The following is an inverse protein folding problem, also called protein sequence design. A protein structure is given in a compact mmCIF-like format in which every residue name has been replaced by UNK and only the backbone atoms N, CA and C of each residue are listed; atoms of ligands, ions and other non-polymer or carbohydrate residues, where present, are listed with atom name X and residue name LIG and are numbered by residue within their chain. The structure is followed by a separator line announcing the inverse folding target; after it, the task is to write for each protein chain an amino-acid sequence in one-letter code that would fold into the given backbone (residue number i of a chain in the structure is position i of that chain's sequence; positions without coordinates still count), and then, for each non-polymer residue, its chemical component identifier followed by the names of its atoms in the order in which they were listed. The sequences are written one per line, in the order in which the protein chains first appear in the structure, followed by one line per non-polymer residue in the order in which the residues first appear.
data_IF_656463733849
#
_entry.id   IF_656463733849
#
_cell.length_a   1.000
_cell.length_b   1.000
_cell.length_c   1.000
_cell.angle_alpha   90.00
_cell.angle_beta   90.00
_cell.angle_gamma   90.00
#
_symmetry.space_group_name_H-M   'P 1'
#
loop_
_entity.id
_entity.type
_entity.pdbx_description
1 polymer ?
#
# COMPACT_ATOMS: atom_id res chain seq x y z
N UNK A 1 6.40 5.60 -41.73
CA UNK A 1 5.30 4.77 -41.22
C UNK A 1 5.90 4.70 -39.63
N UNK A 2 5.36 5.68 -39.35
CA UNK A 2 6.29 5.67 -37.78
C UNK A 2 5.29 4.42 -36.78
N UNK A 3 5.36 3.37 -36.71
CA UNK A 3 4.80 2.78 -35.38
C UNK A 3 5.55 2.96 -33.86
N UNK A 4 4.42 3.96 -33.25
CA UNK A 4 4.17 4.32 -31.68
C UNK A 4 4.56 3.11 -30.86
N UNK A 5 5.89 2.89 -29.92
CA UNK A 5 5.88 2.05 -28.78
C UNK A 5 4.88 1.34 -28.11
N UNK A 6 4.34 0.21 -28.27
CA UNK A 6 2.93 -0.63 -27.35
C UNK A 6 3.12 0.08 -25.76
N UNK A 7 4.75 0.72 -24.89
CA UNK A 7 4.36 0.91 -23.90
C UNK A 7 3.35 2.54 -23.70
N UNK A 8 2.62 2.37 -24.51
CA UNK A 8 1.72 3.95 -24.10
C UNK A 8 0.49 3.56 -23.53
N UNK A 9 -0.46 2.29 -24.00
CA UNK A 9 -1.43 2.25 -23.84
C UNK A 9 -1.61 0.80 -22.10
N UNK A 10 -0.64 1.02 -21.99
CA UNK A 10 -0.50 -0.16 -20.61
C UNK A 10 -0.92 0.66 -19.48
N UNK A 11 -0.75 1.82 -18.96
CA UNK A 11 -0.80 2.30 -18.19
C UNK A 11 -1.54 3.80 -16.72
N UNK A 12 -2.92 3.74 -17.41
CA UNK A 12 -4.22 4.57 -16.52
C UNK A 12 -4.59 4.06 -15.87
N UNK A 13 -4.64 3.26 -14.86
CA UNK A 13 -5.49 2.77 -13.31
C UNK A 13 -6.02 4.04 -13.23
N UNK A 14 -4.94 3.86 -11.66
CA UNK A 14 -4.90 4.70 -10.34
C UNK A 14 -4.77 6.45 -11.27
N UNK A 15 -4.07 6.76 -11.46
CA UNK A 15 -3.45 7.92 -12.24
C UNK A 15 -4.58 8.39 -13.24
N UNK A 16 -5.49 8.11 -14.02
CA UNK A 16 -6.39 8.67 -14.70
C UNK A 16 -7.54 9.16 -14.42
N UNK A 17 -7.54 10.28 -14.09
CA UNK A 17 -8.15 12.01 -14.13
C UNK A 17 -9.42 11.20 -14.99
N UNK A 18 -10.64 10.68 -14.25
CA UNK A 18 -11.91 10.81 -15.43
C UNK A 18 -12.71 11.91 -15.24
N UNK A 19 -13.52 12.28 -16.38
CA UNK A 19 -14.33 13.44 -16.23
C UNK A 19 -15.85 12.10 -16.27
N UNK A 20 -16.50 12.67 -15.44
CA UNK A 20 -17.81 12.18 -15.07
C UNK A 20 -18.79 12.97 -15.60
N UNK A 21 -19.88 12.64 -16.24
CA UNK A 21 -21.20 13.00 -17.16
C UNK A 21 -21.97 12.30 -17.10
N UNK A 22 -23.36 12.80 -16.80
CA UNK A 22 -24.53 11.90 -16.73
C UNK A 22 -25.66 12.91 -18.14
N UNK A 23 -26.52 12.36 -18.34
CA UNK A 23 -27.86 12.30 -19.29
C UNK A 23 -28.73 12.70 -18.34
N UNK A 24 -28.75 12.52 -16.93
CA UNK A 24 -29.58 12.56 -15.92
C UNK A 24 -29.56 14.07 -15.47
N UNK A 25 -30.34 15.07 -15.99
CA UNK A 25 -30.57 16.46 -15.26
C UNK A 25 -30.29 16.59 -13.69
N UNK A 26 -31.28 15.92 -12.88
CA UNK A 26 -31.32 15.60 -11.42
C UNK A 26 -29.90 15.19 -10.99
N UNK A 27 -28.68 14.76 -11.29
CA UNK A 27 -27.76 14.23 -11.30
C UNK A 27 -26.58 14.86 -11.65
N UNK A 28 -26.59 16.05 -12.56
CA UNK A 28 -25.92 16.82 -13.30
C UNK A 28 -24.94 17.26 -11.92
N UNK A 29 -25.44 18.05 -10.83
CA UNK A 29 -24.71 18.51 -9.83
C UNK A 29 -23.52 17.73 -9.17
N UNK A 30 -24.07 16.61 -9.40
CA UNK A 30 -23.15 15.54 -8.57
C UNK A 30 -22.04 14.67 -9.63
N UNK A 31 -22.06 15.49 -11.01
CA UNK A 31 -20.90 15.25 -11.62
C UNK A 31 -19.58 15.73 -11.30
N UNK A 32 -19.61 17.12 -10.53
CA UNK A 32 -18.66 17.96 -10.08
C UNK A 32 -18.77 16.92 -8.45
N UNK A 33 -17.15 16.84 -8.27
CA UNK A 33 -16.37 15.45 -7.42
C UNK A 33 -16.56 16.25 -6.18
N UNK A 34 -16.74 17.91 -5.61
CA UNK A 34 -16.76 18.84 -4.48
C UNK A 34 -17.77 18.26 -4.47
N UNK A 35 -18.94 18.70 -5.15
CA UNK A 35 -20.30 18.57 -4.35
C UNK A 35 -21.07 17.22 -4.67
N UNK A 36 -20.22 16.43 -4.94
CA UNK A 36 -20.89 14.82 -4.97
C UNK A 36 -20.32 15.04 -2.97
N UNK A 37 -19.23 15.18 -2.81
CA UNK A 37 -18.07 15.07 -1.49
C UNK A 37 -18.78 15.39 -0.81
N UNK A 38 -19.53 16.57 -0.76
CA UNK A 38 -19.93 17.67 -0.05
C UNK A 38 -20.99 17.15 0.57
N UNK A 39 -22.25 16.77 -0.85
CA UNK A 39 -23.55 16.22 -0.04
C UNK A 39 -23.12 14.74 0.22
N UNK A 40 -22.48 13.96 0.22
CA UNK A 40 -22.75 12.93 0.98
C UNK A 40 -21.77 13.18 2.54
N UNK A 41 -20.87 14.44 2.61
CA UNK A 41 -20.98 14.60 3.76
C UNK A 41 -21.99 15.05 4.69
N UNK A 42 -22.48 15.77 4.32
CA UNK A 42 -23.53 16.63 4.92
C UNK A 42 -24.96 15.14 5.47
N UNK A 43 -25.22 14.56 4.41
CA UNK A 43 -26.06 13.31 4.75
C UNK A 43 -25.69 12.38 5.44
N UNK A 44 -24.38 11.86 5.73
CA UNK A 44 -23.51 11.19 6.43
C UNK A 44 -23.36 12.10 8.19
N UNK A 45 -23.46 13.41 8.25
CA UNK A 45 -22.88 13.91 9.49
C UNK A 45 -24.26 14.15 9.81
N UNK A 46 -25.52 14.54 9.43
CA UNK A 46 -27.28 14.40 9.55
C UNK A 46 -27.45 12.79 10.32
N UNK A 47 -26.97 11.78 9.61
CA UNK A 47 -27.18 10.54 9.90
C UNK A 47 -26.67 10.42 11.28
N UNK A 48 -25.24 10.86 11.34
CA UNK A 48 -24.50 10.56 12.55
C UNK A 48 -25.07 11.10 13.88
N UNK A 49 -25.96 11.63 14.11
CA UNK A 49 -26.46 12.76 14.82
C UNK A 49 -27.45 12.01 15.65
N UNK A 50 -27.71 11.15 14.90
CA UNK A 50 -29.03 10.50 15.07
C UNK A 50 -28.69 8.89 15.54
N UNK A 51 -27.30 8.31 15.13
CA UNK A 51 -26.54 7.04 15.45
C UNK A 51 -26.93 6.78 16.71
N UNK A 52 -27.37 5.74 17.34
CA UNK A 52 -26.79 4.85 18.19
C UNK A 52 -26.68 3.81 17.92
N UNK A 53 -25.09 3.15 18.60
CA UNK A 53 -24.27 1.70 18.44
C UNK A 53 -25.31 1.13 19.17
N UNK A 54 -24.78 -0.01 18.41
CA UNK A 54 -26.03 -1.70 18.70
C UNK A 54 -24.81 -1.74 19.95
N UNK A 55 -23.74 -2.17 20.05
CA UNK A 55 -22.58 -2.42 20.68
C UNK A 55 -22.36 -1.23 21.99
N UNK A 56 -22.95 -1.47 23.59
CA UNK A 56 -23.00 -0.43 24.49
C UNK A 56 -21.65 0.02 24.31
N UNK A 57 -20.53 -1.16 24.14
CA UNK A 57 -19.25 -0.62 24.70
C UNK A 57 -18.61 0.77 23.39
N UNK A 58 -19.54 0.49 22.44
CA UNK A 58 -18.99 1.45 21.44
C UNK A 58 -19.61 2.96 22.05
N UNK A 59 -18.53 3.78 21.61
CA UNK A 59 -19.16 5.36 21.62
C UNK A 59 -18.77 6.34 20.77
N UNK A 60 -19.18 7.09 20.25
CA UNK A 60 -19.08 8.30 19.52
C UNK A 60 -17.79 9.29 20.08
N UNK A 61 -16.63 9.25 19.31
CA UNK A 61 -15.63 10.44 19.77
C UNK A 61 -15.93 11.80 19.56
N UNK A 62 -16.58 13.03 20.12
CA UNK A 62 -16.61 14.16 19.36
C UNK A 62 -15.40 14.94 19.30
N UNK A 63 -15.63 15.40 17.72
CA UNK A 63 -16.61 15.57 17.40
C UNK A 63 -17.32 14.72 16.32
N UNK A 64 -16.94 13.33 16.33
CA UNK A 64 -17.37 12.44 15.77
C UNK A 64 -17.75 12.12 14.40
N UNK A 65 -17.52 13.25 13.63
CA UNK A 65 -17.43 13.12 12.07
C UNK A 65 -16.17 14.30 11.83
N UNK A 66 -15.45 13.49 10.79
CA UNK A 66 -14.40 14.58 9.92
C UNK A 66 -14.50 14.43 8.53
N UNK A 67 -15.30 15.82 8.01
CA UNK A 67 -14.68 15.66 5.80
C UNK A 67 -13.49 15.53 5.98
N UNK A 68 -13.27 14.46 5.11
CA UNK A 68 -11.69 13.95 4.03
C UNK A 68 -11.75 14.45 2.93
N UNK A 69 -10.67 14.55 2.05
CA UNK A 69 -10.71 14.65 0.65
C UNK A 69 -11.79 14.26 -0.20
N UNK A 70 -11.76 12.70 0.27
CA UNK A 70 -12.73 11.61 -1.06
C UNK A 70 -13.87 11.29 -0.31
N UNK A 71 -14.21 11.69 0.66
CA UNK A 71 -15.33 11.06 1.80
C UNK A 71 -15.38 11.71 3.13
N UNK A 72 -15.48 11.01 4.47
CA UNK A 72 -15.57 11.21 5.53
C UNK A 72 -15.10 10.07 6.85
N UNK A 73 -14.53 10.84 7.87
CA UNK A 73 -13.95 9.74 8.98
C UNK A 73 -15.20 9.55 9.82
N UNK A 74 -15.46 8.67 11.09
CA UNK A 74 -15.64 8.58 11.94
C UNK A 74 -15.06 8.08 13.23
N UNK A 75 -15.29 8.81 14.22
CA UNK A 75 -13.72 8.36 14.88
C UNK A 75 -14.64 7.62 16.44
N UNK A 76 -14.63 6.20 16.58
CA UNK A 76 -15.02 5.50 17.87
C UNK A 76 -14.24 5.40 19.13
N UNK A 77 -14.69 5.22 20.07
CA UNK A 77 -14.32 3.92 21.25
C UNK A 77 -14.58 3.03 21.56
N UNK A 78 -14.11 2.09 21.49
CA UNK A 78 -14.41 0.88 21.80
C UNK A 78 -13.95 0.32 22.88
N UNK A 79 -14.35 0.09 24.28
CA UNK A 79 -14.38 -0.45 25.34
C UNK A 79 -14.34 -1.96 25.90
N UNK A 80 -13.27 -2.37 24.87
CA UNK A 80 -13.20 -3.75 25.11
C UNK A 80 -13.12 -4.79 26.53
N UNK A 81 -13.18 -5.99 26.34
CA UNK A 81 -12.51 -6.73 28.06
C UNK A 81 -10.97 -6.98 27.58
N UNK A 82 -10.63 -7.31 26.53
CA UNK A 82 -9.26 -7.74 26.44
C UNK A 82 -8.06 -6.11 26.30
N UNK A 83 -9.03 -5.39 25.15
CA UNK A 83 -8.41 -4.14 25.05
C UNK A 83 -9.65 -3.07 26.27
N UNK A 84 -9.07 -2.34 26.94
CA UNK A 84 -9.40 -1.70 27.58
C UNK A 84 -10.15 0.01 27.08
N UNK A 85 -9.17 0.40 26.34
CA UNK A 85 -9.76 1.22 25.19
C UNK A 85 -9.15 0.96 23.96
N UNK A 86 -9.91 0.87 22.81
CA UNK A 86 -9.48 1.15 21.40
C UNK A 86 -10.31 1.90 20.69
N UNK A 87 -9.18 2.63 19.72
CA UNK A 87 -9.27 3.82 18.96
C UNK A 87 -10.25 3.55 17.72
N UNK A 88 -11.13 3.83 16.87
CA UNK A 88 -11.43 3.31 15.38
C UNK A 88 -11.84 4.22 14.93
N UNK A 89 -10.50 4.55 13.72
CA UNK A 89 -11.16 6.04 12.64
C UNK A 89 -11.75 4.90 11.41
N UNK A 90 -13.15 5.14 11.46
CA UNK A 90 -13.97 4.66 10.28
C UNK A 90 -14.16 5.65 9.00
N UNK A 91 -13.33 5.32 7.86
CA UNK A 91 -13.40 6.02 6.63
C UNK A 91 -14.38 5.61 5.72
N UNK A 92 -15.36 6.37 5.59
CA UNK A 92 -17.03 6.52 4.83
C UNK A 92 -16.42 6.98 3.20
N UNK A 93 -16.27 5.97 2.34
CA UNK A 93 -15.64 6.93 0.85
C UNK A 93 -16.69 6.09 -0.28
N UNK A 94 -17.58 7.17 -0.96
CA UNK A 94 -18.76 7.33 -1.70
C UNK A 94 -18.12 7.04 -2.82
N UNK A 95 -18.57 5.99 -3.39
CA UNK A 95 -18.44 5.26 -4.65
C UNK A 95 -19.69 5.21 -5.44
N UNK A 96 -19.03 4.95 -6.89
CA UNK A 96 -20.02 5.08 -8.00
C UNK A 96 -19.48 3.54 -8.53
N UNK A 97 -20.42 2.22 -9.18
CA UNK A 97 -20.01 1.43 -10.01
C UNK A 97 -20.13 1.68 -11.28
N UNK A 98 -19.46 1.37 -12.24
CA UNK A 98 -19.56 1.31 -13.27
C UNK A 98 -18.72 0.24 -14.69
N UNK A 99 -19.65 -0.22 -15.36
CA UNK A 99 -18.95 -1.64 -16.62
C UNK A 99 -17.20 -1.10 -16.45
N UNK A 100 -16.74 -2.39 -16.11
CA UNK A 100 -15.29 -2.02 -16.48
C UNK A 100 -14.58 -1.59 -18.06
N UNK A 101 -14.04 -0.82 -17.99
CA UNK A 101 -13.71 -0.15 -19.48
C UNK A 101 -13.15 -0.90 -20.34
N UNK A 102 -13.67 -1.00 -21.37
CA UNK A 102 -12.83 -2.08 -22.37
C UNK A 102 -11.05 -1.45 -22.51
N UNK A 103 -10.76 -0.52 -22.30
CA UNK A 103 -9.28 0.41 -22.64
C UNK A 103 -8.60 -0.19 -21.56
N UNK A 104 -9.35 -0.54 -20.70
CA UNK A 104 -8.35 -0.52 -19.18
C UNK A 104 -8.42 -1.97 -19.32
N UNK A 105 -6.96 -2.75 -18.63
CA UNK A 105 -6.42 -3.72 -19.26
C UNK A 105 -6.74 -4.76 -17.66
N UNK A 106 -6.94 -5.66 -17.78
CA UNK A 106 -7.32 -6.92 -16.85
C UNK A 106 -6.29 -7.20 -15.99
N UNK A 107 -5.63 -6.69 -15.03
CA UNK A 107 -4.36 -7.92 -14.87
C UNK A 107 -4.81 -9.50 -14.23
N UNK A 108 -3.76 -10.32 -14.34
CA UNK A 108 -4.20 -11.93 -14.35
C UNK A 108 -5.13 -12.33 -13.03
N UNK A 109 -4.59 -11.55 -12.03
CA UNK A 109 -5.35 -12.07 -10.64
C UNK A 109 -6.93 -11.34 -10.03
N UNK A 110 -7.11 -11.10 -11.13
CA UNK A 110 -8.63 -10.00 -11.54
C UNK A 110 -9.27 -11.35 -11.87
N UNK A 111 -10.08 -11.38 -10.50
CA UNK A 111 -10.99 -12.93 -10.67
C UNK A 111 -11.98 -12.74 -11.91
N UNK A 112 -12.39 -13.56 -12.91
CA UNK A 112 -13.30 -13.76 -14.05
C UNK A 112 -14.67 -13.28 -13.68
N UNK A 113 -15.05 -13.51 -12.59
CA UNK A 113 -16.81 -12.69 -11.85
C UNK A 113 -17.08 -10.94 -11.97
N UNK A 114 -15.75 -10.31 -12.09
CA UNK A 114 -16.20 -8.98 -12.06
C UNK A 114 -15.58 -8.37 -13.33
N UNK A 115 -17.40 -7.52 -13.41
CA UNK A 115 -17.55 -7.11 -14.55
C UNK A 115 -17.79 -5.32 -15.13
N UNK A 116 -17.27 -5.23 -13.53
CA UNK A 116 -17.54 -3.34 -13.16
C UNK A 116 -16.14 -2.83 -12.17
N UNK A 117 -15.84 -1.90 -12.31
CA UNK A 117 -14.97 -1.29 -11.68
C UNK A 117 -15.59 0.33 -10.61
N UNK A 118 -15.14 0.34 -9.53
CA UNK A 118 -16.09 1.65 -9.28
C UNK A 118 -14.74 2.70 -9.24
N UNK A 119 -15.39 4.18 -9.37
CA UNK A 119 -15.18 5.45 -9.16
C UNK A 119 -15.28 6.12 -8.25
N UNK A 120 -14.18 6.90 -7.94
CA UNK A 120 -14.30 8.05 -6.75
C UNK A 120 -13.78 9.24 -7.25
N UNK A 121 -14.46 10.17 -6.60
CA UNK A 121 -14.02 11.78 -6.18
C UNK A 121 -12.35 11.50 -5.64
N UNK A 122 -11.79 12.45 -5.75
CA UNK A 122 -10.45 12.93 -5.75
C UNK A 122 -10.23 13.91 -4.73
N UNK A 123 -11.55 14.39 -4.78
CA UNK A 123 -11.19 15.81 -3.58
C UNK A 123 -10.56 17.13 -3.95
N UNK A 124 -10.28 16.71 -5.65
CA UNK A 124 -9.41 18.14 -6.20
C UNK A 124 -10.18 18.61 -7.79
N UNK A 125 -11.52 18.55 -7.94
CA UNK A 125 -12.43 18.74 -9.05
C UNK A 125 -11.94 17.33 -9.68
N UNK A 126 -11.58 16.41 -9.48
CA UNK A 126 -11.46 14.69 -10.29
C UNK A 126 -11.66 13.74 -10.01
N UNK A 127 -12.27 12.46 -10.69
CA UNK A 127 -12.40 11.31 -10.53
C UNK A 127 -11.59 10.67 -10.37
N UNK A 128 -10.94 9.11 -10.22
CA UNK A 128 -10.44 8.05 -10.66
C UNK A 128 -11.14 6.50 -10.52
N UNK A 129 -10.37 5.59 -11.02
CA UNK A 129 -11.13 4.38 -10.97
C UNK A 129 -10.44 3.96 -9.11
N UNK A 130 -11.00 3.01 -8.69
CA UNK A 130 -10.74 2.28 -7.32
C UNK A 130 -10.82 1.07 -7.57
N UNK A 131 -10.29 0.23 -7.09
CA UNK A 131 -9.67 -1.39 -7.45
C UNK A 131 -10.18 -2.04 -6.11
N UNK A 132 -10.49 -1.69 -4.71
CA UNK A 132 -10.95 -1.81 -3.43
C UNK A 132 -11.69 -2.94 -3.35
N UNK A 133 -12.88 -3.01 -3.98
CA UNK A 133 -13.65 -3.99 -4.12
C UNK A 133 -12.95 -5.55 -4.98
N UNK A 134 -11.95 -4.65 -6.30
CA UNK A 134 -11.33 -5.91 -6.77
C UNK A 134 -10.45 -6.71 -5.81
N UNK A 135 -9.78 -6.15 -4.90
CA UNK A 135 -8.71 -5.94 -4.31
C UNK A 135 -9.25 -6.98 -2.84
N UNK A 136 -10.26 -6.99 -2.64
CA UNK A 136 -11.30 -7.39 -1.51
C UNK A 136 -11.53 -8.68 -1.76
N UNK A 137 -12.05 -9.22 -3.29
CA UNK A 137 -12.33 -10.20 -3.62
C UNK A 137 -11.01 -11.28 -3.73
N UNK A 138 -9.77 -10.43 -4.06
CA UNK A 138 -8.75 -11.28 -3.93
C UNK A 138 -8.18 -11.87 -2.81
N UNK A 139 -7.83 -10.95 -1.70
CA UNK A 139 -7.51 -11.26 -0.73
C UNK A 139 -8.65 -12.01 0.44
N UNK A 140 -9.89 -11.95 -0.11
CA UNK A 140 -10.92 -13.29 0.59
C UNK A 140 -10.77 -14.20 -0.02
N UNK A 141 -9.96 -15.13 -1.10
CA UNK A 141 -9.98 -16.22 -1.47
C UNK A 141 -8.66 -16.97 -1.37
N UNK A 142 -7.63 -16.39 -0.49
CA UNK A 142 -6.20 -15.91 -0.31
C UNK A 142 -5.82 -17.92 0.93
N UNK A 143 -5.35 -18.52 0.05
CA UNK A 143 -5.25 -19.50 1.60
C UNK A 143 -4.46 -19.44 2.26
N UNK A 144 -4.71 -20.15 3.44
CA UNK A 144 -4.03 -19.45 5.07
C UNK A 144 -2.87 -18.90 4.90
N UNK A 145 -2.06 -20.26 3.87
CA UNK A 145 -0.33 -19.71 3.64
C UNK A 145 0.01 -18.31 2.94
N UNK A 146 -0.45 -17.67 1.82
CA UNK A 146 -0.67 -16.81 1.40
C UNK A 146 -1.26 -15.68 2.30
N UNK A 147 -2.27 -15.98 3.02
CA UNK A 147 -2.64 -14.99 3.98
C UNK A 147 -1.79 -14.62 5.32
N UNK A 148 -0.98 -15.26 5.73
CA UNK A 148 -0.21 -15.76 6.44
C UNK A 148 1.29 -14.97 6.23
N UNK A 149 2.08 -14.96 4.76
CA UNK A 149 2.66 -14.08 4.70
C UNK A 149 1.92 -12.63 4.26
N UNK A 150 1.01 -12.42 4.03
CA UNK A 150 0.70 -11.03 3.59
C UNK A 150 0.71 -10.25 5.40
N UNK A 151 -0.16 -11.23 6.11
CA UNK A 151 -0.30 -10.46 7.48
C UNK A 151 0.88 -10.69 8.24
N UNK A 152 1.87 -11.19 8.14
CA UNK A 152 3.05 -10.94 8.47
C UNK A 152 3.48 -9.31 7.87
N UNK A 153 3.89 -9.12 6.55
CA UNK A 153 4.30 -8.13 5.69
C UNK A 153 3.63 -6.91 6.51
N UNK A 154 2.10 -7.00 6.89
CA UNK A 154 1.37 -5.88 7.17
C UNK A 154 2.07 -5.86 8.88
N UNK A 155 2.23 -6.38 9.48
CA UNK A 155 2.46 -6.27 11.05
C UNK A 155 3.96 -5.84 11.20
N UNK A 156 5.00 -6.41 10.26
CA UNK A 156 6.67 -5.81 10.40
C UNK A 156 6.14 -4.22 9.70
N UNK A 157 5.45 -3.52 8.75
CA UNK A 157 4.64 -2.76 8.35
C UNK A 157 4.36 -2.19 9.61
N UNK A 158 3.25 -1.79 10.60
CA UNK A 158 2.42 -1.27 11.49
C UNK A 158 3.34 -1.36 12.62
N UNK A 159 4.56 -2.38 12.75
CA UNK A 159 5.43 -2.17 13.89
C UNK A 159 6.38 -1.13 13.75
N UNK A 160 6.69 -0.13 12.57
CA UNK A 160 7.12 1.15 12.32
C UNK A 160 6.17 2.39 12.31
N UNK A 161 5.34 2.04 12.80
CA UNK A 161 4.07 3.24 12.61
C UNK A 161 4.67 3.57 14.19
N UNK A 162 4.38 4.90 14.75
CA UNK A 162 4.04 5.75 15.55
C UNK A 162 2.43 5.99 15.89
N UNK A 163 1.60 5.47 16.80
CA UNK A 163 0.13 5.46 16.63
C UNK A 163 0.57 7.51 17.22
N UNK A 164 -0.52 7.87 16.85
CA UNK A 164 -1.00 9.17 16.43
C UNK A 164 -0.92 10.00 17.92
N UNK A 165 -1.45 9.23 18.60
CA UNK A 165 -2.35 9.68 20.21
C UNK A 165 -0.99 8.71 21.24
N UNK A 166 0.08 8.43 20.71
CA UNK A 166 1.63 8.27 21.38
C UNK A 166 2.02 9.31 21.96
N UNK A 167 2.79 9.21 23.32
CA UNK A 167 3.39 10.32 24.24
C UNK A 167 4.49 10.84 23.10
N UNK A 168 4.87 12.17 23.32
CA UNK A 168 6.24 12.75 22.59
C UNK A 168 7.09 11.63 22.84
N UNK A 169 7.59 11.30 23.98
CA UNK A 169 8.49 10.39 24.73
C UNK A 169 8.53 9.01 23.75
N UNK A 170 7.21 8.43 23.65
CA UNK A 170 7.01 7.05 22.81
C UNK A 170 7.57 7.74 21.33
N UNK A 171 6.76 8.60 21.04
CA UNK A 171 7.55 9.21 19.22
C UNK A 171 8.86 9.23 19.68
N UNK A 172 9.40 9.82 20.43
CA UNK A 172 11.16 10.45 20.42
C UNK A 172 11.70 9.00 20.49
N UNK A 173 11.01 7.69 21.23
CA UNK A 173 12.11 6.87 21.38
C UNK A 173 12.23 5.88 20.24
N UNK A 174 10.79 5.95 18.86
CA UNK A 174 11.42 5.65 17.17
C UNK A 174 11.99 6.92 17.10
N UNK A 175 12.47 7.85 17.46
CA UNK A 175 13.03 8.75 16.66
C UNK A 175 14.66 8.83 17.32
N UNK A 176 15.33 7.32 17.53
CA UNK A 176 17.14 7.16 18.08
C UNK A 176 17.76 7.18 16.53
N UNK A 177 18.01 8.30 16.33
CA UNK A 177 19.31 8.80 16.34
C UNK A 177 19.98 10.21 15.84
N UNK A 178 20.34 11.04 16.40
CA UNK A 178 20.96 12.34 15.83
C UNK A 178 19.86 13.90 15.85
N UNK A 179 19.32 13.78 16.43
CA UNK A 179 18.12 14.88 16.40
C UNK A 179 17.32 15.53 14.84
N UNK A 180 17.33 14.13 14.26
CA UNK A 180 16.50 14.58 13.22
C UNK A 180 15.10 13.36 12.98
N UNK A 181 14.20 13.27 12.92
CA UNK A 181 12.57 12.95 13.04
C UNK A 181 13.29 11.71 12.18
N UNK A 182 14.25 10.77 12.55
CA UNK A 182 13.85 9.50 11.75
C UNK A 182 12.13 8.49 12.02
N UNK A 183 11.42 9.65 10.97
CA UNK A 183 10.16 8.89 10.30
C UNK A 183 10.70 8.02 9.37
N UNK A 184 10.70 6.87 9.93
CA UNK A 184 10.98 5.55 9.10
C UNK A 184 9.69 5.35 8.69
N UNK A 185 9.15 6.22 7.63
CA UNK A 185 7.85 6.23 6.72
C UNK A 185 7.73 4.40 6.73
N UNK A 186 6.54 3.97 7.26
CA UNK A 186 6.16 2.77 6.53
C UNK A 186 5.70 2.73 5.39
N UNK A 187 6.17 1.88 4.38
CA UNK A 187 5.36 1.39 2.66
C UNK A 187 3.99 1.69 3.25
N UNK A 188 4.12 2.57 2.10
CA UNK A 188 2.54 2.87 2.05
C UNK A 188 1.55 1.50 1.70
N UNK A 189 0.11 0.95 2.33
CA UNK A 189 -0.25 0.04 2.41
C UNK A 189 -0.50 -0.51 1.00
N UNK A 190 -1.05 0.30 0.18
CA UNK A 190 -1.68 0.21 -1.37
C UNK A 190 -0.86 -0.62 -1.98
N UNK A 191 1.00 0.17 -1.57
CA UNK A 191 2.29 -0.46 -2.26
C UNK A 191 2.31 -1.93 -1.96
N UNK A 192 2.63 -2.26 -0.38
CA UNK A 192 2.70 -3.61 -0.16
C UNK A 192 1.43 -4.40 -0.26
N UNK A 193 0.19 -4.58 -0.60
CA UNK A 193 -0.75 -5.05 -1.91
C UNK A 193 -0.41 -5.42 -3.14
N UNK A 194 0.18 -4.33 -3.28
CA UNK A 194 0.64 -4.30 -5.36
C UNK A 194 1.96 -5.15 -5.23
N UNK A 195 2.19 -5.20 -4.51
CA UNK A 195 3.89 -5.71 -4.50
C UNK A 195 3.27 -7.29 -3.50
N UNK A 196 2.58 -7.74 -2.96
CA UNK A 196 2.21 -9.11 -2.95
C UNK A 196 1.74 -9.51 -3.82
N UNK A 197 0.15 -8.74 -4.63
CA UNK A 197 -0.53 -9.35 -5.97
C UNK A 197 0.62 -9.84 -6.74
N UNK A 198 1.76 -9.05 -7.28
CA UNK A 198 2.86 -9.26 -7.96
C UNK A 198 3.56 -10.66 -7.20
N UNK A 199 3.58 -10.92 -6.21
CA UNK A 199 4.52 -11.92 -5.60
C UNK A 199 3.31 -13.04 -6.04
N UNK A 200 2.29 -12.88 -5.94
CA UNK A 200 1.28 -14.00 -6.32
C UNK A 200 0.99 -14.32 -7.40
N UNK A 201 1.32 -13.20 -8.28
CA UNK A 201 1.67 -13.84 -9.89
C UNK A 201 2.50 -14.38 -10.18
N UNK A 202 3.86 -14.17 -10.06
CA UNK A 202 5.38 -14.59 -10.04
C UNK A 202 5.02 -15.88 -9.21
N UNK A 203 4.67 -16.29 -8.68
CA UNK A 203 4.38 -17.38 -7.73
C UNK A 203 3.50 -18.59 -7.69
N UNK A 204 3.03 -18.57 -8.32
CA UNK A 204 2.16 -19.72 -8.56
C UNK A 204 1.89 -21.00 -8.02
N UNK A 205 2.75 -21.50 -7.79
CA UNK A 205 3.24 -23.14 -6.85
C UNK A 205 3.18 -22.91 -5.67
N UNK A 206 1.51 -23.32 -5.17
CA UNK A 206 1.49 -23.36 -4.20
C UNK A 206 2.45 -24.00 -3.14
N UNK A 207 3.17 -25.21 -3.58
CA UNK A 207 4.09 -25.43 -2.70
C UNK A 207 5.24 -24.32 -2.25
N UNK A 208 5.36 -23.88 -2.92
CA UNK A 208 5.81 -22.55 -2.45
C UNK A 208 5.55 -21.60 -1.55
N UNK A 209 4.36 -21.52 -1.02
CA UNK A 209 3.82 -20.91 0.03
C UNK A 209 4.14 -21.45 1.45
N UNK A 210 4.63 -22.65 1.42
CA UNK A 210 4.12 -23.45 2.78
C UNK A 210 5.02 -22.26 3.79
N UNK A 211 4.72 -22.35 5.29
CA UNK A 211 5.47 -22.13 5.86
C UNK A 211 7.13 -21.97 6.31
N UNK A 212 7.76 -23.29 5.44
CA UNK A 212 8.93 -23.07 5.41
C UNK A 212 9.96 -22.19 4.59
N UNK A 213 8.85 -21.59 3.86
CA UNK A 213 9.13 -20.40 2.85
C UNK A 213 8.96 -18.88 3.02
N UNK A 214 8.26 -19.06 4.33
CA UNK A 214 7.35 -17.94 4.79
C UNK A 214 8.32 -16.42 5.05
N UNK A 215 9.94 -16.66 5.34
CA UNK A 215 10.99 -15.68 4.98
C UNK A 215 11.12 -15.21 4.03
N UNK A 216 11.35 -16.46 2.89
CA UNK A 216 11.54 -16.08 1.71
C UNK A 216 10.83 -15.50 0.94
N UNK A 217 9.48 -15.26 1.31
CA UNK A 217 8.19 -14.74 0.21
C UNK A 217 8.00 -13.57 0.79
N UNK A 218 8.47 -13.17 2.40
CA UNK A 218 8.50 -11.67 2.90
C UNK A 218 9.22 -11.20 2.44
N UNK A 219 10.65 -11.43 1.76
CA UNK A 219 11.80 -10.87 1.50
C UNK A 219 11.62 -10.76 0.16
N UNK A 220 10.71 -11.11 -0.68
CA UNK A 220 10.58 -11.21 -2.05
C UNK A 220 9.55 -10.13 -2.54
N UNK A 221 8.59 -10.04 -1.31
CA UNK A 221 7.58 -9.07 -1.29
C UNK A 221 8.01 -7.58 -1.23
N UNK A 222 9.17 -7.76 -0.25
CA UNK A 222 9.52 -6.62 0.25
C UNK A 222 10.86 -5.84 -0.91
N UNK A 223 11.15 -6.75 -1.50
CA UNK A 223 12.28 -7.26 -2.44
C UNK A 223 12.09 -6.10 -3.89
N UNK A 224 10.53 -6.87 -4.10
CA UNK A 224 10.16 -5.92 -5.56
C UNK A 224 9.68 -4.53 -4.83
N UNK A 225 10.06 -3.95 -3.70
CA UNK A 225 9.83 -2.69 -3.87
C UNK A 225 11.05 -1.73 -3.68
N UNK A 226 11.96 -2.59 -4.18
CA UNK A 226 13.63 -1.89 -3.35
C UNK A 226 14.60 -2.53 -5.16
N UNK A 227 15.62 -1.91 -5.44
CA UNK A 227 16.41 -1.85 -6.25
C UNK A 227 18.05 -2.92 -6.05
N UNK A 228 18.67 -3.57 -5.95
CA UNK A 228 19.40 -4.18 -5.60
C UNK A 228 20.89 -3.92 -6.12
N UNK A 229 21.76 -3.53 -5.72
CA UNK A 229 23.32 -3.41 -6.22
C UNK A 229 23.85 -4.60 -5.53
N UNK A 230 24.25 -5.13 -6.78
CA UNK A 230 25.55 -6.02 -6.09
C UNK A 230 26.83 -5.39 -6.24
N UNK A 231 27.09 -4.69 -5.04
CA UNK A 231 28.51 -4.11 -4.54
C UNK A 231 29.52 -5.71 -4.36
N UNK A 232 29.86 -6.10 -5.85
CA UNK A 232 31.28 -6.37 -5.79
C UNK A 232 32.55 -6.03 -5.15
N UNK A 233 32.88 -6.12 -3.88
CA UNK A 233 34.00 -5.72 -3.54
C UNK A 233 34.94 -5.62 -4.54
N UNK A 234 34.99 -4.59 -5.17
CA UNK A 234 36.10 -4.00 -6.02
C UNK A 234 36.80 -2.88 -5.28
N UNK A 235 37.10 -3.13 -4.35
CA UNK A 235 38.27 -2.12 -3.51
C UNK A 235 39.56 -2.47 -3.97
N UNK A 236 40.46 -1.83 -4.28
CA UNK A 236 41.99 -2.17 -4.29
C UNK A 236 41.91 -2.87 -6.18
N UNK A 237 42.48 -2.21 -6.69
CA UNK A 237 43.91 -0.75 -6.51
C UNK A 237 44.67 -0.42 -7.89
N UNK A 238 45.11 0.44 -7.73
CA UNK A 238 46.43 0.52 -9.15
C UNK A 238 47.24 -0.20 -9.26
N UNK A 239 47.40 -0.94 -10.80
CA UNK A 239 48.31 -2.02 -11.39
C UNK A 239 49.50 -1.40 -11.72
N UNK A 240 50.62 -1.13 -10.51
CA UNK A 240 51.73 -0.99 -10.75
C UNK A 240 51.93 -2.96 -10.75
N UNK A 241 52.94 -3.21 -11.47
CA UNK A 241 53.61 -4.62 -11.63
C UNK A 241 53.94 -5.20 -10.24
N UNK A 242 53.37 -6.22 -10.22
CA UNK A 242 54.64 -8.25 -10.18
C UNK A 242 54.72 -8.37 -8.75
N UNK A 243 54.58 -9.78 -8.41
CA UNK A 243 55.24 -11.07 -7.84
C UNK A 243 54.45 -11.35 -6.78
N UNK A 244 54.05 -12.85 -7.00
CA UNK A 244 53.47 -13.37 -6.50
C UNK A 244 53.89 -13.63 -4.80
N UNK A 245 52.98 -14.28 -3.87
CA UNK A 245 52.95 -14.89 -2.65
C UNK A 245 51.77 -15.29 -2.25
N UNK A 246 51.36 -17.16 -2.14
CA UNK A 246 50.72 -17.45 -1.56
C UNK A 246 49.46 -17.00 -0.30
N UNK A 247 48.88 -16.65 -0.09
CA UNK A 247 47.81 -16.89 1.35
C UNK A 247 46.51 -17.15 1.14
N UNK A 248 46.46 -18.18 1.31
CA UNK A 248 45.29 -18.95 1.35
C UNK A 248 44.40 -18.49 2.90
N UNK A 249 43.75 -17.41 2.82
CA UNK A 249 42.71 -17.02 3.60
C UNK A 249 40.99 -17.14 3.40
N UNK A 250 40.49 -18.00 3.81
CA UNK A 250 39.28 -18.36 3.37
C UNK A 250 38.43 -17.35 3.75
N UNK A 251 38.51 -16.32 3.22
CA UNK A 251 37.64 -15.02 3.53
C UNK A 251 35.96 -15.19 2.79
N UNK A 252 35.19 -16.01 3.45
CA UNK A 252 33.58 -15.30 2.85
C UNK A 252 33.15 -14.60 2.72
N UNK A 253 33.73 -13.79 1.66
CA UNK A 253 32.79 -12.81 1.35
C UNK A 253 31.44 -13.01 1.54
N UNK A 254 31.47 -12.24 2.63
CA UNK A 254 29.53 -11.75 2.91
C UNK A 254 29.12 -10.84 2.13
N UNK A 255 28.79 -10.81 0.99
CA UNK A 255 28.57 -10.24 -0.23
C UNK A 255 27.19 -9.26 0.65
N UNK A 256 27.37 -8.07 0.89
CA UNK A 256 26.48 -7.07 1.84
C UNK A 256 25.50 -6.71 0.93
N UNK A 257 24.08 -7.44 0.46
CA UNK A 257 23.58 -6.38 -0.46
C UNK A 257 22.94 -5.53 -0.27
N UNK A 258 23.35 -4.45 -0.49
CA UNK A 258 22.85 -2.98 -0.57
C UNK A 258 21.19 -2.82 -0.97
N UNK A 259 20.26 -2.41 -0.65
CA UNK A 259 18.76 -2.33 -0.86
C UNK A 259 18.73 -0.98 -0.99
N UNK A 260 18.09 -0.27 -2.09
CA UNK A 260 18.24 0.97 -2.53
C UNK A 260 16.67 0.90 -2.43
N UNK A 261 15.53 1.91 -2.36
CA UNK A 261 14.62 2.06 -3.16
C UNK A 261 14.34 2.33 -4.34
N UNK A 262 12.86 1.11 -4.76
CA UNK A 262 12.36 0.82 -6.19
C UNK A 262 11.13 1.82 -6.40
N UNK A 263 10.90 1.82 -7.69
CA UNK A 263 9.77 2.69 -8.34
C UNK A 263 8.62 0.99 -8.28
N UNK A 264 7.70 1.01 -7.97
CA UNK A 264 6.90 -0.16 -7.56
C UNK A 264 5.64 0.53 -8.23
N UNK A 265 5.53 -0.34 -9.76
CA UNK A 265 3.69 0.33 -10.10
C UNK A 265 3.06 -0.68 -9.21
N UNK A 266 1.41 0.36 -8.95
CA UNK A 266 0.50 -0.26 -8.65
C UNK A 266 -0.02 -1.38 -9.56
N UNK A 267 -0.63 -2.23 -8.66
CA UNK A 267 -0.96 -3.43 -9.56
C UNK A 267 -2.25 -3.38 -10.80
N UNK A 268 -2.96 -2.75 -10.45
CA UNK A 268 -4.24 -2.54 -10.99
C UNK A 268 -3.65 -0.97 -11.79
N UNK A 269 -3.24 -0.60 -12.03
CA UNK A 269 -2.55 0.32 -12.93
C UNK A 269 -2.14 1.84 -12.45
N UNK A 270 -1.22 2.28 -12.66
CA UNK A 270 -1.08 3.69 -12.52
C UNK A 270 0.16 4.35 -11.56
N UNK A 271 0.58 5.08 -11.83
CA UNK A 271 1.91 5.21 -11.47
C UNK A 271 2.01 6.09 -10.31
N UNK A 272 3.12 5.84 -8.89
CA UNK A 272 3.16 6.89 -8.21
C UNK A 272 3.93 7.57 -8.64
N UNK A 273 3.69 9.25 -8.84
CA UNK A 273 4.24 9.95 -9.78
C UNK A 273 5.66 10.48 -9.13
N UNK A 274 5.28 10.70 -7.31
CA UNK A 274 6.42 10.13 -6.82
C UNK A 274 6.20 9.31 -6.61
N UNK A 275 7.66 8.55 -6.08
CA UNK A 275 8.18 7.24 -5.70
C UNK A 275 7.54 7.71 -3.77
N UNK A 276 6.30 6.82 -3.87
CA UNK A 276 6.08 6.55 -2.85
C UNK A 276 7.35 5.73 -2.48
N UNK A 277 8.27 6.09 -2.02
CA UNK A 277 9.05 5.76 -1.54
C UNK A 277 9.00 4.43 -0.52
N UNK A 278 9.39 3.07 -0.98
CA UNK A 278 8.85 1.74 0.10
C UNK A 278 10.04 2.43 1.03
N UNK A 279 9.88 3.34 1.84
CA UNK A 279 10.31 3.90 3.00
C UNK A 279 10.37 2.87 3.79
N UNK A 280 11.34 2.20 4.71
CA UNK A 280 12.12 1.17 5.36
C UNK A 280 11.79 -0.14 4.53
N UNK A 281 11.54 -0.09 3.50
CA UNK A 281 11.86 -1.46 2.60
C UNK A 281 12.91 -2.39 2.46
N UNK A 282 14.12 -1.31 2.00
CA UNK A 282 15.29 -1.40 2.56
C UNK A 282 15.58 -2.51 3.59
N UNK A 283 15.47 -1.30 4.46
CA UNK A 283 16.13 -1.27 5.89
C UNK A 283 15.17 -2.74 6.46
N UNK A 284 13.78 -3.14 6.23
CA UNK A 284 13.46 -4.30 6.87
C UNK A 284 13.97 -5.47 5.89
N UNK A 285 14.85 -5.48 4.95
CA UNK A 285 14.71 -6.28 4.29
C UNK A 285 16.61 -7.01 4.72
N UNK A 286 17.03 -5.71 4.55
CA UNK A 286 18.55 -5.50 5.46
C UNK A 286 18.39 -6.37 6.92
N UNK A 287 17.49 -5.94 7.94
CA UNK A 287 16.35 -6.64 9.04
C UNK A 287 16.55 -8.13 8.83
N UNK A 288 15.98 -8.43 7.79
CA UNK A 288 15.59 -9.69 7.59
C UNK A 288 16.57 -10.60 6.90
N UNK A 289 17.63 -10.45 6.76
CA UNK A 289 18.96 -10.77 6.12
C UNK A 289 19.85 -10.81 6.99
N UNK A 290 20.23 -10.27 8.49
CA UNK A 290 20.76 -10.04 9.53
C UNK A 290 20.38 -11.59 10.35
N UNK A 291 18.99 -11.95 10.19
CA UNK A 291 18.52 -13.45 10.83
C UNK A 291 18.35 -14.50 9.92
#
# INVERSE_FOLDING_TARGET
MDQLPEDIAQLKGYTTTLRVSTSSVELKSFTDSETFVNTFFEVLSASVTSFKPLDYRLSLVIPGIRKTKVGASISFAWQGSEFPLLFLDVHIVPVVNIPWPNELERPPMTPSTIDSVQITATGDGNWRYSFAAVENLIFRELSESKRGVLLACKLLTDSLKVECWATQDVKETFTFWDGHRFEILAPADFLLKSAFLREMEDVQDDSLWKTSYLMERIKSVFGRMCIMDNISDTSESSNHTTTNHFDNTNVKSSKRHQYFHGKLKSYFGGHCEKATIGFSAPEILSFLDSW
#
